data_IF_484743313826
#
_entry.id   IF_484743313826
#
_cell.length_a   1.000
_cell.length_b   1.000
_cell.length_c   1.000
_cell.angle_alpha   90.00
_cell.angle_beta   90.00
_cell.angle_gamma   90.00
#
_symmetry.space_group_name_H-M   'P 1'
#
loop_
_entity.id
_entity.type
_entity.pdbx_description
1 polymer ?
#
# COMPACT_ATOMS: atom_id res chain seq x y z
N UNK A 1 -4.62 -20.63 9.51
CA UNK A 1 -3.63 -20.98 9.60
C UNK A 1 -2.93 -20.47 10.02
N UNK A 2 -1.63 -20.66 11.41
CA UNK A 2 -1.09 -19.72 11.58
C UNK A 2 0.36 -19.51 10.81
N UNK A 3 1.03 -18.49 11.36
CA UNK A 3 2.13 -17.75 10.92
C UNK A 3 3.25 -19.06 10.71
N UNK A 4 3.26 -19.97 11.77
CA UNK A 4 4.40 -20.84 11.40
C UNK A 4 4.21 -22.06 10.71
N UNK A 5 2.77 -22.54 10.66
CA UNK A 5 2.55 -23.38 9.82
C UNK A 5 2.71 -23.15 8.52
N UNK A 6 2.52 -21.73 8.08
CA UNK A 6 2.63 -21.41 6.86
C UNK A 6 4.45 -21.34 6.66
N UNK A 7 5.20 -20.66 7.59
CA UNK A 7 6.72 -20.84 7.08
C UNK A 7 6.75 -22.27 7.19
N UNK A 8 6.17 -23.67 7.85
CA UNK A 8 6.72 -24.53 7.69
C UNK A 8 6.26 -25.27 6.29
N UNK A 9 5.09 -25.11 5.50
CA UNK A 9 4.92 -25.24 4.42
C UNK A 9 5.74 -24.39 3.40
N UNK A 10 6.32 -23.42 3.27
CA UNK A 10 6.91 -22.50 2.64
C UNK A 10 8.19 -23.15 2.49
N UNK A 11 8.72 -23.64 3.78
CA UNK A 11 10.26 -24.10 4.18
C UNK A 11 9.76 -25.69 3.90
N UNK A 12 9.08 -26.75 3.39
CA UNK A 12 8.79 -27.85 3.38
C UNK A 12 9.73 -28.41 2.45
N UNK A 13 9.95 -27.40 1.14
CA UNK A 13 10.51 -28.04 0.08
C UNK A 13 9.24 -28.91 -1.00
N UNK A 14 8.20 -29.35 -0.76
CA UNK A 14 7.52 -29.55 -1.16
C UNK A 14 6.48 -29.19 -2.04
N UNK A 15 6.34 -29.68 -3.56
CA UNK A 15 5.61 -28.95 -4.44
C UNK A 15 4.08 -28.58 -4.22
N UNK A 16 3.83 -29.88 -3.40
CA UNK A 16 2.31 -29.95 -2.96
C UNK A 16 1.86 -28.80 -2.24
N UNK A 17 2.73 -28.25 -1.06
CA UNK A 17 3.03 -27.53 -0.30
C UNK A 17 2.39 -25.70 -0.96
N UNK A 18 2.99 -26.12 -1.96
CA UNK A 18 3.25 -24.76 -2.37
C UNK A 18 1.87 -24.11 -3.25
N UNK A 19 0.99 -22.80 -3.46
CA UNK A 19 0.58 -22.45 -4.39
C UNK A 19 1.12 -21.80 -5.39
N UNK A 20 -0.09 -22.53 -6.92
CA UNK A 20 1.04 -22.62 -8.19
C UNK A 20 0.00 -21.72 -8.81
N UNK A 21 0.51 -21.20 -9.87
CA UNK A 21 -0.62 -20.26 -11.11
C UNK A 21 -1.60 -21.26 -11.15
N UNK A 22 -2.82 -20.37 -11.39
CA UNK A 22 -4.42 -20.94 -11.43
C UNK A 22 -4.68 -22.24 -10.41
N UNK A 23 -3.94 -22.28 -9.10
CA UNK A 23 -4.60 -23.25 -8.19
C UNK A 23 -5.87 -22.89 -7.63
N UNK A 24 -7.11 -23.50 -7.66
CA UNK A 24 -8.00 -23.47 -7.33
C UNK A 24 -8.36 -23.67 -5.78
N UNK A 25 -8.94 -22.24 -4.91
CA UNK A 25 -9.27 -23.08 -3.47
C UNK A 25 -10.72 -23.69 -3.25
N UNK A 26 -10.96 -24.50 -3.18
CA UNK A 26 -12.63 -24.93 -3.06
C UNK A 26 -13.20 -25.04 -1.58
N UNK A 27 -14.05 -24.03 -1.14
CA UNK A 27 -14.59 -24.42 0.26
C UNK A 27 -16.08 -24.69 0.24
N UNK A 28 -16.31 -25.45 1.41
CA UNK A 28 -17.48 -26.10 1.66
C UNK A 28 -17.72 -25.73 3.10
N UNK A 29 -19.12 -25.85 3.14
CA UNK A 29 -20.26 -25.31 4.73
C UNK A 29 -20.37 -27.17 4.76
N UNK A 30 -20.60 -27.68 4.12
CA UNK A 30 -21.01 -29.25 4.56
C UNK A 30 -19.72 -29.91 4.39
N UNK A 31 -20.11 -30.72 5.71
CA UNK A 31 -18.63 -31.93 6.36
C UNK A 31 -18.93 -33.18 5.24
N UNK A 32 -17.55 -32.77 4.43
CA UNK A 32 -17.55 -34.22 3.33
C UNK A 32 -17.62 -35.58 4.01
N UNK A 33 -17.46 -35.69 4.98
CA UNK A 33 -17.82 -37.25 5.60
C UNK A 33 -18.41 -37.72 6.45
N UNK A 34 -19.69 -36.11 7.19
CA UNK A 34 -20.91 -36.49 7.67
C UNK A 34 -22.47 -35.78 6.93
N UNK A 35 -22.34 -34.87 5.47
CA UNK A 35 -23.13 -34.41 5.28
C UNK A 35 -23.49 -33.50 5.83
N UNK A 36 -23.07 -33.16 6.91
CA UNK A 36 -23.44 -32.12 7.69
C UNK A 36 -23.44 -30.81 7.01
N UNK A 37 -24.58 -29.65 7.14
CA UNK A 37 -24.31 -28.27 6.65
C UNK A 37 -24.22 -27.58 7.76
N UNK A 38 -22.86 -26.39 8.25
CA UNK A 38 -22.73 -25.53 9.16
C UNK A 38 -23.22 -24.27 8.81
N UNK A 39 -23.25 -23.04 9.59
CA UNK A 39 -23.90 -22.17 9.23
C UNK A 39 -22.02 -21.26 8.64
N UNK A 40 -21.16 -21.70 8.72
CA UNK A 40 -20.00 -21.32 8.03
C UNK A 40 -18.89 -22.14 7.16
N UNK A 41 -17.83 -22.02 6.29
CA UNK A 41 -17.48 -22.78 6.06
C UNK A 41 -16.41 -23.45 6.70
N UNK A 42 -16.36 -24.91 6.39
CA UNK A 42 -15.68 -25.75 7.82
C UNK A 42 -14.76 -26.49 6.84
N UNK A 43 -14.73 -26.98 5.80
CA UNK A 43 -13.39 -27.31 5.05
C UNK A 43 -13.38 -26.62 3.87
N UNK A 44 -11.73 -27.19 3.28
CA UNK A 44 -11.19 -26.15 1.76
C UNK A 44 -10.51 -27.53 1.53
N UNK A 45 -10.49 -27.20 -0.17
CA UNK A 45 -9.50 -28.51 -0.56
C UNK A 45 -8.44 -27.37 -1.43
N UNK A 46 -7.44 -27.91 -2.19
CA UNK A 46 -6.90 -27.24 -3.07
C UNK A 46 -6.44 -27.76 -4.13
N UNK A 47 -6.85 -27.53 -5.55
CA UNK A 47 -6.89 -27.93 -6.97
C UNK A 47 -6.33 -27.30 -7.74
N UNK A 48 -5.16 -27.93 -8.21
CA UNK A 48 -4.89 -27.42 -9.74
C UNK A 48 -5.11 -28.04 -11.06
N UNK A 49 -5.83 -27.45 -11.71
CA UNK A 49 -6.49 -27.95 -12.65
C UNK A 49 -5.91 -29.10 -13.55
N UNK A 50 -4.72 -28.01 -13.91
CA UNK A 50 -3.75 -28.10 -14.90
C UNK A 50 -2.86 -29.23 -14.60
N UNK A 51 -2.49 -29.70 -12.96
CA UNK A 51 -2.05 -30.73 -12.87
C UNK A 51 -2.20 -31.06 -11.54
N UNK A 52 -2.84 -32.20 -11.31
CA UNK A 52 -3.49 -33.05 -10.02
C UNK A 52 -2.35 -33.34 -9.27
N UNK A 53 -1.38 -34.05 -9.58
CA UNK A 53 -0.26 -34.37 -8.38
C UNK A 53 0.10 -33.02 -7.65
N UNK A 54 -0.05 -31.47 -8.18
CA UNK A 54 0.03 -30.53 -7.24
C UNK A 54 -0.69 -30.41 -6.02
N UNK A 55 -2.03 -31.07 -6.47
CA UNK A 55 -3.08 -30.78 -5.48
C UNK A 55 -3.13 -31.63 -4.24
N UNK A 56 -2.74 -31.30 -2.83
CA UNK A 56 -3.05 -31.83 -1.69
C UNK A 56 -4.67 -32.52 -2.09
N UNK A 57 -4.54 -33.91 -1.48
CA UNK A 57 -5.51 -34.91 -1.80
C UNK A 57 -6.61 -34.74 -0.57
N UNK A 58 -7.71 -34.55 -0.73
CA UNK A 58 -9.04 -34.48 -0.14
C UNK A 58 -9.34 -33.18 0.04
N UNK A 59 -10.47 -32.94 1.22
CA UNK A 59 -10.93 -31.72 1.71
C UNK A 59 -10.06 -31.72 3.09
N UNK A 60 -9.94 -30.62 3.95
CA UNK A 60 -8.57 -30.37 4.96
C UNK A 60 -10.01 -29.43 5.80
N UNK A 61 -9.84 -29.76 6.83
CA UNK A 61 -10.99 -29.14 8.07
C UNK A 61 -10.29 -27.87 8.51
N UNK A 62 -11.07 -26.45 8.33
CA UNK A 62 -10.62 -25.22 8.44
C UNK A 62 -10.49 -25.35 10.04
N UNK A 63 -9.27 -25.16 10.40
CA UNK A 63 -8.90 -24.59 11.87
C UNK A 63 -8.96 -23.05 12.50
N UNK A 64 -9.89 -22.62 13.01
CA UNK A 64 -10.22 -21.28 13.40
C UNK A 64 -9.63 -21.39 14.74
N UNK A 65 -8.03 -21.24 15.44
CA UNK A 65 -8.07 -20.92 16.80
C UNK A 65 -8.91 -19.91 17.30
N UNK A 66 -9.14 -19.55 18.56
CA UNK A 66 -9.54 -18.71 19.26
C UNK A 66 -8.75 -18.32 20.46
N UNK A 67 -8.03 -17.34 20.29
CA UNK A 67 -7.04 -16.56 21.25
C UNK A 67 -7.52 -15.70 22.13
N UNK A 68 -6.91 -16.48 23.52
CA UNK A 68 -7.08 -15.68 24.36
C UNK A 68 -5.39 -14.57 24.67
N UNK A 69 -5.42 -13.09 25.78
CA UNK A 69 -5.06 -12.37 25.59
C UNK A 69 -3.46 -13.22 26.07
N UNK A 70 -3.23 -14.38 27.05
CA UNK A 70 -2.74 -14.95 26.90
C UNK A 70 -1.90 -15.89 25.98
N UNK A 71 -2.24 -16.04 25.42
CA UNK A 71 -1.46 -17.29 24.16
C UNK A 71 -1.22 -16.01 22.85
N UNK A 72 -2.15 -14.56 22.91
CA UNK A 72 -1.94 -13.70 21.80
C UNK A 72 0.02 -13.29 22.49
N UNK A 73 -0.02 -12.87 23.62
CA UNK A 73 1.25 -12.12 24.23
C UNK A 73 2.04 -13.34 24.07
N UNK A 74 1.95 -14.40 24.64
CA UNK A 74 2.90 -15.41 24.07
C UNK A 74 3.86 -15.68 22.07
N UNK A 75 2.94 -15.25 21.56
CA UNK A 75 3.21 -15.75 20.28
C UNK A 75 3.78 -14.08 19.79
N UNK A 76 3.22 -13.35 20.13
CA UNK A 76 3.93 -11.84 20.30
C UNK A 76 5.59 -11.66 20.69
N UNK A 77 5.74 -12.68 21.97
CA UNK A 77 6.98 -13.02 22.15
C UNK A 77 7.79 -13.38 21.20
N UNK A 78 7.61 -14.59 20.93
CA UNK A 78 8.18 -15.52 20.07
C UNK A 78 8.76 -14.76 18.92
N UNK A 79 7.78 -13.91 18.02
CA UNK A 79 7.99 -13.31 16.92
C UNK A 79 9.03 -12.45 17.27
N UNK A 80 10.14 -12.45 16.96
CA UNK A 80 11.41 -11.02 16.90
C UNK A 80 10.72 -9.86 17.00
N UNK A 81 10.54 -9.17 17.83
CA UNK A 81 9.67 -7.97 17.75
C UNK A 81 10.86 -7.28 16.80
N UNK A 82 10.63 -6.37 15.76
CA UNK A 82 11.37 -5.76 14.94
C UNK A 82 11.01 -4.58 15.72
N UNK A 83 11.18 -3.93 17.12
CA UNK A 83 11.79 -3.13 17.80
C UNK A 83 13.12 -2.54 17.04
N UNK A 84 12.88 -1.83 15.68
CA UNK A 84 13.81 -1.16 15.21
C UNK A 84 14.69 -0.44 16.38
N UNK A 85 15.81 -1.01 16.43
CA UNK A 85 16.36 -0.66 17.48
C UNK A 85 16.79 0.67 17.16
N UNK A 86 17.35 1.67 18.49
CA UNK A 86 17.67 2.78 18.76
C UNK A 86 19.00 2.90 17.75
N UNK A 87 19.62 1.82 17.16
CA UNK A 87 20.78 1.95 16.32
C UNK A 87 20.82 1.57 14.91
N UNK A 88 19.34 1.05 14.62
CA UNK A 88 18.74 0.85 13.42
C UNK A 88 18.42 2.35 12.77
N UNK A 89 17.66 3.28 14.03
CA UNK A 89 17.09 4.40 13.58
C UNK A 89 17.77 5.13 13.30
N UNK A 90 19.02 5.12 13.86
CA UNK A 90 20.23 5.96 14.12
C UNK A 90 21.01 5.82 12.88
N UNK A 91 21.30 4.59 12.58
CA UNK A 91 21.79 3.85 11.09
C UNK A 91 20.91 4.62 9.74
N UNK A 92 19.42 4.46 10.03
CA UNK A 92 18.82 4.74 8.75
C UNK A 92 18.52 6.46 8.61
N UNK A 93 19.01 7.21 10.10
CA UNK A 93 18.74 8.71 9.64
C UNK A 93 20.17 9.31 10.10
N UNK A 94 21.19 8.29 10.23
CA UNK A 94 23.27 9.29 9.78
C UNK A 94 23.21 9.63 8.44
N UNK A 95 23.21 10.95 8.41
CA UNK A 95 23.46 11.85 6.87
C UNK A 95 25.13 10.84 7.29
N UNK A 96 25.07 10.25 6.14
CA UNK A 96 26.53 10.20 5.89
C UNK A 96 26.38 10.34 4.07
N UNK A 97 26.82 11.42 3.84
CA UNK A 97 27.29 11.74 2.14
C UNK A 97 28.39 10.21 1.97
N UNK A 98 28.01 9.94 0.73
CA UNK A 98 28.51 8.72 0.07
C UNK A 98 28.73 7.18 0.37
N UNK A 99 27.72 7.06 -0.56
CA UNK A 99 28.12 5.76 -1.94
C UNK A 99 27.04 5.40 -2.51
N UNK A 100 27.09 5.46 -4.07
CA UNK A 100 26.40 4.75 -5.24
C UNK A 100 25.77 3.53 -4.72
N UNK A 101 24.78 3.45 -5.02
CA UNK A 101 23.62 2.44 -5.27
C UNK A 101 22.46 2.78 -6.37
N UNK A 102 22.83 3.06 -7.23
CA UNK A 102 22.17 2.84 -8.70
C UNK A 102 21.66 1.25 -8.87
N UNK A 103 20.15 1.36 -8.77
CA UNK A 103 19.42 0.02 -9.37
C UNK A 103 19.65 1.07 -10.68
N UNK A 104 20.71 0.32 -11.46
CA UNK A 104 20.52 0.56 -13.02
C UNK A 104 19.03 -0.25 -13.58
N UNK A 105 18.02 0.78 -13.43
CA UNK A 105 17.32 0.67 -14.56
C UNK A 105 17.57 1.51 -15.21
N UNK A 106 18.49 1.33 -16.19
CA UNK A 106 18.17 1.86 -17.62
C UNK A 106 17.25 1.55 -18.46
N UNK A 107 15.97 2.50 -18.42
CA UNK A 107 15.41 2.62 -19.49
C UNK A 107 15.83 2.69 -20.64
N UNK A 108 15.49 1.49 -21.87
CA UNK A 108 16.08 2.08 -22.96
C UNK A 108 15.75 3.16 -23.51
N UNK A 109 16.47 4.22 -23.13
CA UNK A 109 16.13 5.44 -23.93
C UNK A 109 16.88 5.40 -25.77
N UNK A 110 15.78 5.08 -26.52
CA UNK A 110 15.90 5.06 -27.41
C UNK A 110 15.43 6.46 -28.03
N UNK A 111 16.53 7.64 -28.44
CA UNK A 111 16.36 8.44 -28.81
C UNK A 111 15.46 8.89 -30.31
N UNK A 112 15.27 7.76 -30.78
CA UNK A 112 14.36 7.73 -32.25
C UNK A 112 13.05 7.94 -31.88
N UNK A 113 12.36 7.42 -30.49
CA UNK A 113 10.91 7.19 -30.17
C UNK A 113 10.49 8.41 -29.67
N UNK A 114 9.67 9.41 -30.61
CA UNK A 114 8.54 10.68 -30.44
C UNK A 114 7.93 10.51 -29.57
N UNK A 115 8.36 11.38 -28.26
CA UNK A 115 7.89 11.39 -26.62
C UNK A 115 6.51 11.80 -26.85
N UNK A 116 4.90 10.66 -26.55
CA UNK A 116 4.32 11.00 -26.58
C UNK A 116 3.91 12.43 -25.41
N UNK A 117 3.91 13.44 -26.16
CA UNK A 117 3.77 14.79 -25.49
C UNK A 117 2.06 14.40 -25.11
N UNK A 118 1.77 14.43 -23.51
CA UNK A 118 0.57 14.47 -22.94
C UNK A 118 0.07 15.71 -22.52
N UNK A 119 -0.89 16.36 -23.05
CA UNK A 119 -1.28 17.89 -22.85
C UNK A 119 -2.40 17.44 -22.01
N UNK A 120 -2.03 18.14 -20.57
CA UNK A 120 -2.75 18.05 -19.65
C UNK A 120 -3.26 19.94 -19.85
N UNK A 121 -4.51 19.67 -19.27
CA UNK A 121 -5.45 20.61 -19.53
C UNK A 121 -5.67 20.71 -17.59
N UNK A 122 -6.59 19.44 -17.46
CA UNK A 122 -7.18 19.31 -16.48
C UNK A 122 -6.48 17.90 -15.70
N UNK A 123 -6.22 17.66 -14.43
CA UNK A 123 -5.98 16.72 -13.59
C UNK A 123 -6.33 16.51 -12.40
N UNK A 124 -6.67 15.24 -11.78
CA UNK A 124 -7.24 14.75 -10.45
C UNK A 124 -5.79 14.95 -9.65
N UNK A 125 -5.88 14.90 -8.22
CA UNK A 125 -4.99 14.76 -7.45
C UNK A 125 -5.73 13.74 -6.40
N UNK A 126 -5.80 12.51 -6.18
CA UNK A 126 -6.42 11.36 -4.92
C UNK A 126 -5.63 11.96 -4.29
N UNK A 127 -6.30 11.98 -3.17
CA UNK A 127 -5.32 12.33 -1.87
C UNK A 127 -6.03 11.54 -0.69
N UNK A 128 -4.44 10.99 0.17
CA UNK A 128 -4.63 10.02 1.24
C UNK A 128 -5.29 10.64 1.92
N UNK A 129 -6.57 10.02 3.17
CA UNK A 129 -6.14 10.76 4.71
C UNK A 129 -5.47 9.69 5.25
N UNK A 130 -4.60 10.87 6.06
CA UNK A 130 -3.81 10.47 7.06
C UNK A 130 -4.23 10.01 8.27
N UNK A 131 -3.57 9.36 9.00
CA UNK A 131 -4.38 8.58 10.43
C UNK A 131 -3.84 9.86 11.13
N UNK A 132 -3.28 10.39 11.10
CA UNK A 132 -3.46 12.22 11.47
C UNK A 132 -4.89 12.38 11.60
N UNK A 133 -4.85 12.77 10.86
CA UNK A 133 -6.43 13.26 10.05
C UNK A 133 -7.47 12.55 10.41
N UNK A 134 -7.56 11.30 10.27
CA UNK A 134 -8.59 10.55 10.53
C UNK A 134 -8.77 10.57 12.35
N UNK A 135 -7.41 10.30 13.16
CA UNK A 135 -7.83 11.02 14.57
C UNK A 135 -8.49 12.26 14.67
N UNK A 136 -7.57 13.09 14.19
CA UNK A 136 -8.50 14.91 14.81
C UNK A 136 -9.73 14.48 14.20
N UNK A 137 -10.81 14.11 12.86
CA UNK A 137 -12.09 14.20 12.38
C UNK A 137 -12.45 13.40 13.21
N UNK A 138 -12.43 12.38 13.79
CA UNK A 138 -12.96 11.61 14.67
C UNK A 138 -13.54 12.26 15.92
N UNK A 139 -12.82 12.75 16.82
CA UNK A 139 -12.90 13.15 17.86
C UNK A 139 -13.28 14.64 18.06
N UNK A 140 -12.97 15.65 17.32
CA UNK A 140 -12.98 16.68 17.22
C UNK A 140 -11.96 17.62 18.19
N UNK A 141 -10.97 16.95 18.85
CA UNK A 141 -9.65 17.46 19.16
C UNK A 141 -8.80 17.41 18.76
N UNK A 142 -8.32 18.68 19.02
CA UNK A 142 -6.70 19.55 18.15
C UNK A 142 -5.14 19.39 19.38
N UNK A 143 -4.28 19.66 19.01
CA UNK A 143 -3.25 19.53 20.21
C UNK A 143 -3.15 18.98 20.91
N UNK A 144 -2.79 19.33 22.19
CA UNK A 144 -2.77 18.38 23.18
C UNK A 144 -3.30 17.32 23.53
N UNK A 145 -4.92 18.11 23.63
CA UNK A 145 -6.06 17.31 24.02
C UNK A 145 -6.05 15.85 22.28
N UNK A 146 -5.35 16.06 21.84
CA UNK A 146 -5.16 15.02 20.97
C UNK A 146 -4.48 14.03 21.09
N UNK A 147 -2.96 15.17 21.65
CA UNK A 147 -1.66 14.15 21.84
C UNK A 147 -2.07 13.24 22.92
N UNK A 148 -2.76 13.62 24.31
CA UNK A 148 -3.04 12.92 25.23
C UNK A 148 -4.07 11.75 25.36
N UNK A 149 -4.77 11.58 24.21
CA UNK A 149 -5.63 10.75 24.02
C UNK A 149 -5.17 10.06 22.83
N UNK A 150 -4.55 9.86 21.77
CA UNK A 150 -4.12 8.79 20.69
C UNK A 150 -2.57 8.21 21.48
N UNK A 151 -2.07 9.04 22.16
CA UNK A 151 -0.96 8.20 23.34
C UNK A 151 -1.37 7.34 24.31
N UNK A 152 -2.71 7.75 24.69
CA UNK A 152 -3.50 7.09 26.06
C UNK A 152 -3.91 5.55 25.46
N UNK A 153 -4.47 5.69 23.53
CA UNK A 153 -4.57 4.25 22.55
C UNK A 153 -3.57 3.73 21.83
N UNK A 154 -2.17 4.06 22.42
CA UNK A 154 -1.15 3.49 21.92
C UNK A 154 -0.34 3.78 20.88
N UNK A 155 -1.36 5.21 20.61
CA UNK A 155 -0.07 5.51 18.89
C UNK A 155 0.92 6.65 19.70
N UNK A 156 1.72 6.82 18.65
CA UNK A 156 3.09 7.98 18.75
C UNK A 156 2.35 8.84 17.83
N UNK A 157 2.62 9.95 18.38
CA UNK A 157 1.32 11.12 17.97
C UNK A 157 2.28 11.66 17.05
N UNK A 158 3.73 12.00 17.65
CA UNK A 158 4.46 12.83 17.11
C UNK A 158 5.28 12.22 15.64
N UNK A 159 5.45 10.91 15.90
CA UNK A 159 5.98 9.83 14.76
C UNK A 159 3.98 10.24 13.28
N UNK A 160 2.75 10.32 13.84
CA UNK A 160 2.22 10.38 12.88
C UNK A 160 1.85 11.64 12.74
N UNK A 161 2.34 12.50 13.38
CA UNK A 161 1.75 14.20 13.00
C UNK A 161 3.21 14.60 11.73
N UNK A 162 4.19 13.78 11.87
CA UNK A 162 5.47 14.27 10.81
C UNK A 162 5.03 13.66 10.08
N UNK A 163 4.60 12.58 9.55
CA UNK A 163 4.30 11.95 8.28
C UNK A 163 2.70 12.41 8.03
N UNK A 164 1.86 12.88 8.54
CA UNK A 164 1.01 13.85 8.54
C UNK A 164 1.61 14.93 7.54
N UNK A 165 2.20 16.15 8.03
CA UNK A 165 2.82 16.93 7.92
C UNK A 165 3.63 17.05 6.25
N UNK A 166 4.54 15.47 6.21
CA UNK A 166 5.23 15.58 4.78
C UNK A 166 4.39 15.04 3.92
N UNK A 167 3.38 14.81 3.94
CA UNK A 167 2.38 13.95 2.83
C UNK A 167 1.84 15.46 2.45
N UNK A 168 1.59 16.22 3.41
CA UNK A 168 0.82 17.29 3.46
C UNK A 168 1.63 18.14 2.43
N UNK A 169 3.22 18.46 2.54
CA UNK A 169 4.13 19.37 2.14
C UNK A 169 4.33 18.53 0.57
N UNK A 170 3.74 17.42 0.24
CA UNK A 170 4.42 16.79 -0.53
C UNK A 170 3.33 17.17 -1.83
N UNK A 171 1.50 16.94 -1.00
CA UNK A 171 0.77 17.43 -2.04
C UNK A 171 0.81 19.15 -2.28
N UNK A 172 0.92 19.40 -1.65
CA UNK A 172 1.14 20.83 -2.04
C UNK A 172 2.04 21.12 -2.95
N UNK A 173 3.35 20.55 -3.16
CA UNK A 173 4.45 20.69 -3.79
C UNK A 173 3.66 20.43 -4.89
N UNK A 174 2.96 19.38 -5.03
CA UNK A 174 2.06 18.86 -6.45
C UNK A 174 1.06 19.68 -7.11
N UNK A 175 0.14 20.29 -6.05
CA UNK A 175 -0.99 21.40 -6.39
C UNK A 175 -0.20 22.39 -6.81
N UNK A 176 0.48 23.30 -6.37
CA UNK A 176 1.68 24.49 -6.45
C UNK A 176 2.10 24.39 -7.81
N UNK A 177 2.61 23.29 -8.40
CA UNK A 177 3.59 22.62 -9.59
C UNK A 177 2.69 22.53 -10.76
N UNK A 178 1.51 22.36 -10.68
CA UNK A 178 0.69 21.96 -11.43
C UNK A 178 -0.26 22.86 -11.71
N UNK A 179 -0.15 23.87 -11.24
CA UNK A 179 -0.82 25.38 -11.22
C UNK A 179 -0.36 26.24 -11.93
N UNK A 180 1.45 26.17 -11.88
CA UNK A 180 2.10 26.94 -12.18
C UNK A 180 2.34 26.86 -13.79
N UNK A 181 2.24 25.44 -13.86
CA UNK A 181 2.01 24.85 -15.38
C UNK A 181 0.53 25.33 -16.29
N UNK A 182 -0.32 25.80 -15.40
CA UNK A 182 -1.41 26.42 -15.85
C UNK A 182 -2.54 25.23 -16.05
N UNK A 183 -2.16 24.12 -15.61
CA UNK A 183 -2.66 23.11 -15.16
C UNK A 183 -3.94 22.97 -14.32
N UNK A 184 -5.30 22.92 -14.71
CA UNK A 184 -6.16 22.93 -13.97
C UNK A 184 -6.51 21.71 -12.85
N UNK A 185 -6.41 21.96 -11.66
CA UNK A 185 -6.43 20.92 -10.60
C UNK A 185 -7.33 20.46 -9.23
N UNK A 186 -8.08 19.52 -9.39
CA UNK A 186 -9.01 19.13 -8.78
C UNK A 186 -8.69 18.18 -7.52
N UNK A 187 -8.29 18.42 -5.94
CA UNK A 187 -7.88 17.44 -5.13
C UNK A 187 -9.14 16.67 -4.45
N UNK A 188 -9.16 15.38 -3.97
CA UNK A 188 -10.16 14.82 -3.80
C UNK A 188 -9.83 13.63 -3.01
N UNK A 189 -10.18 13.23 -1.63
CA UNK A 189 -10.08 12.48 -0.64
C UNK A 189 -10.00 10.98 -1.58
N UNK A 190 -9.28 10.03 -1.03
CA UNK A 190 -9.47 8.85 -1.85
C UNK A 190 -10.81 8.17 -1.48
N UNK A 191 -11.07 8.01 -0.19
CA UNK A 191 -12.61 7.70 0.12
C UNK A 191 -13.61 8.97 -0.14
N UNK A 192 -13.70 9.42 -0.88
CA UNK A 192 -14.99 10.41 -1.33
C UNK A 192 -14.68 10.12 -2.82
N UNK A 193 -13.71 9.30 -3.18
CA UNK A 193 -13.67 9.51 -4.62
C UNK A 193 -14.36 8.52 -5.74
N UNK A 194 -15.40 9.67 -6.38
CA UNK A 194 -16.59 9.59 -7.38
C UNK A 194 -16.07 9.55 -8.55
N UNK A 195 -17.10 8.40 -9.50
CA UNK A 195 -16.92 9.06 -11.19
C UNK A 195 -17.13 9.99 -11.90
N UNK A 196 -17.90 10.72 -11.20
CA UNK A 196 -17.67 12.71 -11.04
C UNK A 196 -16.57 13.31 -11.13
N UNK A 197 -15.92 12.66 -9.96
CA UNK A 197 -14.40 13.85 -9.19
C UNK A 197 -13.47 13.88 -10.71
N UNK A 198 -13.87 12.30 -11.67
CA UNK A 198 -12.35 12.78 -12.36
C UNK A 198 -13.13 12.63 -14.09
N UNK A 199 -14.29 13.16 -13.89
CA UNK A 199 -14.87 13.68 -15.29
C UNK A 199 -14.45 14.54 -16.14
N UNK A 200 -13.83 14.23 -17.36
CA UNK A 200 -12.98 15.50 -17.95
C UNK A 200 -11.26 15.78 -18.00
N UNK A 201 -10.95 15.21 -16.68
CA UNK A 201 -9.52 15.08 -16.67
C UNK A 201 -8.57 13.93 -17.55
N UNK A 202 -8.01 14.80 -17.71
CA UNK A 202 -7.08 14.23 -18.78
C UNK A 202 -5.85 13.13 -18.10
N UNK A 203 -5.52 13.44 -17.02
CA UNK A 203 -5.09 12.66 -16.20
C UNK A 203 -5.06 12.44 -14.44
N UNK A 204 -5.06 11.36 -13.76
CA UNK A 204 -4.94 11.12 -11.85
C UNK A 204 -3.88 10.56 -12.00
N UNK A 205 -3.40 11.64 -10.75
CA UNK A 205 -2.53 11.36 -9.56
C UNK A 205 -3.10 10.91 -8.06
N UNK A 206 -2.16 9.27 -8.19
CA UNK A 206 -2.74 9.18 -6.36
C UNK A 206 -1.47 9.79 -5.25
N UNK A 207 -1.62 10.55 -4.76
CA UNK A 207 -0.78 11.37 -3.45
C UNK A 207 -1.22 10.32 -2.45
N UNK A 208 -0.17 9.36 -1.90
CA UNK A 208 -0.25 8.45 -1.04
C UNK A 208 1.01 7.57 -0.99
N UNK A 209 0.70 6.10 -0.88
CA UNK A 209 1.45 4.89 -1.39
C UNK A 209 0.41 3.87 -2.02
N UNK A 210 0.88 2.90 -1.92
CA UNK A 210 0.35 1.63 -2.80
C UNK A 210 -1.05 1.29 -2.48
N UNK A 211 -1.40 1.50 -1.56
CA UNK A 211 -2.55 1.33 -0.62
C UNK A 211 -3.65 2.65 -1.59
N UNK A 212 -3.39 3.56 -1.43
CA UNK A 212 -3.92 4.80 -1.99
C UNK A 212 -3.86 5.01 -3.42
N UNK A 213 -2.86 4.33 -4.50
CA UNK A 213 -2.86 3.82 -5.62
C UNK A 213 -3.66 3.05 -6.29
N UNK A 214 -3.94 1.74 -5.23
CA UNK A 214 -4.82 0.63 -5.50
C UNK A 214 -6.50 0.62 -5.19
N UNK A 215 -6.31 1.81 -4.27
CA UNK A 215 -7.87 2.41 -4.52
C UNK A 215 -8.04 3.39 -5.00
N UNK A 216 -7.36 4.28 -6.15
CA UNK A 216 -7.77 5.05 -6.82
C UNK A 216 -8.11 4.13 -7.93
N UNK A 217 -6.68 3.08 -8.57
CA UNK A 217 -7.03 2.09 -9.59
C UNK A 217 -8.33 1.47 -9.39
N UNK A 218 -8.72 0.89 -8.07
CA UNK A 218 -10.01 0.20 -8.24
C UNK A 218 -11.50 1.27 -8.04
N UNK A 219 -11.35 2.76 -8.72
CA UNK A 219 -12.54 3.53 -9.07
C UNK A 219 -12.64 4.35 -10.62
N UNK A 220 -10.84 4.60 -10.76
CA UNK A 220 -10.89 4.98 -12.18
C UNK A 220 -11.42 3.66 -13.21
N UNK A 221 -12.45 3.69 -13.37
CA UNK A 221 -12.70 2.49 -14.71
C UNK A 221 -12.66 3.19 -16.38
N UNK A 222 -12.46 4.15 -16.52
CA UNK A 222 -12.48 4.93 -17.61
C UNK A 222 -10.77 4.98 -18.13
N UNK A 223 -10.47 5.17 -19.23
CA UNK A 223 -8.90 4.59 -19.90
C UNK A 223 -8.34 6.21 -19.81
N UNK A 224 -8.20 6.46 -18.49
CA UNK A 224 -7.22 8.23 -18.01
C UNK A 224 -6.10 7.29 -17.59
N UNK A 225 -4.78 7.72 -17.79
CA UNK A 225 -3.67 7.40 -16.93
C UNK A 225 -3.79 7.31 -15.57
N UNK A 226 -3.09 6.66 -14.98
CA UNK A 226 -3.37 7.16 -13.56
C UNK A 226 -1.72 6.83 -13.10
N UNK A 227 -1.44 7.54 -12.21
CA UNK A 227 -0.27 7.53 -11.76
C UNK A 227 0.27 7.84 -10.28
N UNK A 228 0.81 6.70 -9.63
CA UNK A 228 0.96 6.91 -8.46
C UNK A 228 2.48 7.92 -7.95
N UNK A 229 1.69 8.76 -6.81
CA UNK A 229 2.81 9.71 -6.09
C UNK A 229 3.24 9.00 -4.66
N UNK A 230 4.05 8.83 -4.33
CA UNK A 230 4.59 7.78 -3.54
C UNK A 230 5.21 9.81 -2.32
N UNK A 231 4.30 10.10 -1.49
CA UNK A 231 4.36 11.42 -0.86
C UNK A 231 4.95 11.26 0.79
N UNK A 232 5.32 10.00 1.14
CA UNK A 232 6.23 9.98 2.40
C UNK A 232 7.65 8.50 2.06
N UNK A 233 7.75 8.96 0.87
CA UNK A 233 9.24 7.94 0.75
C UNK A 233 9.96 7.32 1.90
N UNK A 234 10.24 8.47 2.65
CA UNK A 234 11.24 8.49 3.75
C UNK A 234 10.01 6.95 4.38
N UNK A 235 9.52 6.56 4.80
CA UNK A 235 8.44 5.85 5.50
C UNK A 235 8.04 5.01 4.61
N UNK A 236 8.08 4.82 3.72
CA UNK A 236 6.92 3.51 2.65
C UNK A 236 7.97 3.53 1.38
N UNK A 237 7.97 2.77 0.70
CA UNK A 237 8.82 2.11 -0.51
C UNK A 237 7.88 2.78 -1.94
N UNK A 238 6.55 2.21 -1.43
CA UNK A 238 5.55 2.99 -2.85
C UNK A 238 5.94 2.18 -3.89
N UNK A 239 5.99 0.81 -3.89
CA UNK A 239 6.52 -0.21 -5.10
C UNK A 239 5.52 0.24 -6.46
N UNK A 240 4.21 0.46 -6.42
CA UNK A 240 3.40 0.66 -6.96
C UNK A 240 3.73 2.25 -7.84
N UNK A 241 4.14 2.86 -6.58
CA UNK A 241 4.26 4.33 -7.15
C UNK A 241 5.89 4.72 -8.29
N UNK A 242 5.25 4.89 -9.03
CA UNK A 242 6.33 5.85 -10.35
C UNK A 242 7.10 6.61 -9.87
N UNK A 243 6.98 7.26 -8.70
CA UNK A 243 7.59 8.43 -8.04
C UNK A 243 7.89 9.10 -7.15
N UNK A 244 8.55 8.91 -6.74
CA UNK A 244 8.59 9.77 -4.92
C UNK A 244 8.98 10.75 -4.67
N UNK A 245 8.08 11.72 -3.93
CA UNK A 245 8.01 12.83 -3.88
C UNK A 245 9.23 13.05 -1.96
N UNK A 246 9.75 14.09 -2.18
CA UNK A 246 10.77 14.33 -0.99
C UNK A 246 11.08 15.49 -1.32
N UNK A 247 11.01 16.33 -0.03
CA UNK A 247 11.40 17.64 0.19
C UNK A 247 12.90 18.90 -0.15
N UNK A 248 13.63 17.47 -0.55
CA UNK A 248 15.06 17.41 -1.15
C UNK A 248 15.76 17.67 -2.08
N UNK A 249 15.39 16.78 -2.64
CA UNK A 249 16.25 15.86 -4.12
C UNK A 249 14.99 15.80 -4.73
N UNK A 250 13.95 15.19 -4.78
CA UNK A 250 12.84 15.03 -5.45
C UNK A 250 11.46 15.48 -5.88
N UNK A 251 11.59 16.92 -6.15
CA UNK A 251 10.52 17.98 -6.13
C UNK A 251 9.68 16.92 -7.43
N UNK A 252 8.36 17.75 -7.40
CA UNK A 252 7.24 17.23 -8.12
C UNK A 252 7.46 17.47 -9.72
N UNK A 253 7.59 19.05 -9.94
CA UNK A 253 8.59 19.48 -11.15
C UNK A 253 9.38 18.74 -11.70
N UNK A 254 10.03 18.14 -11.00
CA UNK A 254 11.30 17.32 -12.14
C UNK A 254 10.45 15.96 -13.00
N UNK A 255 9.31 15.37 -12.16
CA UNK A 255 8.26 14.56 -12.64
C UNK A 255 7.64 15.26 -13.81
N UNK A 256 7.41 16.30 -13.32
CA UNK A 256 6.41 16.84 -14.43
C UNK A 256 6.53 17.02 -15.77
N UNK A 257 7.92 17.74 -15.80
CA UNK A 257 8.99 18.34 -16.89
C UNK A 257 8.93 17.09 -17.70
N UNK A 258 9.31 15.84 -17.31
CA UNK A 258 9.13 14.78 -17.61
C UNK A 258 7.74 13.75 -18.86
N UNK A 259 6.84 14.29 -17.87
CA UNK A 259 6.09 14.24 -18.67
C UNK A 259 4.79 14.75 -19.71
N UNK A 260 5.87 16.23 -19.12
CA UNK A 260 5.03 17.16 -20.70
C UNK A 260 6.07 17.37 -21.44
N UNK A 261 7.18 16.93 -21.46
CA UNK A 261 8.37 16.76 -22.89
C UNK A 261 8.29 15.52 -23.67
#
# INVERSE_FOLDING_TARGET
MSQDTFRELQMSGRMVDQLHNGHILHYTRTDPTTGKVAPFFTHMRSVCPWNEKLSPKGWIKINRPVYDNEMMLAIAERVPRMIVSEEYIQQTYRQESSSSLHPNIESPFDPSVPSPKIALNKVVVVNKMTRYQHEESLYGNTGEALKKQMSMRGFVYDRLKASHDHHMDAVDDVTTCLKEHEIAVSVVNAHELSHEAYDGADMVFSAGGDGTFLKAASFVNKPIPLTGLNTDSARSEGNLCCYSIDATCNRFVVGLERLLK
#
